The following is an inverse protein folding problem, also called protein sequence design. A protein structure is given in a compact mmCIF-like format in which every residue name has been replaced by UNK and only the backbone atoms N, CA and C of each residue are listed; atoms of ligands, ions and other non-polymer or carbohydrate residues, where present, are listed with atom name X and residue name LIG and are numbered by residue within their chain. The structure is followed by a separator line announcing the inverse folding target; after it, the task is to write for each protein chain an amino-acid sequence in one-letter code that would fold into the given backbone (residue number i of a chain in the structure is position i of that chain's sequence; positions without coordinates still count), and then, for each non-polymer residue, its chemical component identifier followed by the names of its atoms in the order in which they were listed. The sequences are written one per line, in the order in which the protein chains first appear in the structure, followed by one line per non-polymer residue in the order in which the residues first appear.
data_IF_821136800234
#
_entry.id   IF_821136800234
#
_cell.length_a   1.000
_cell.length_b   1.000
_cell.length_c   1.000
_cell.angle_alpha   90.00
_cell.angle_beta   90.00
_cell.angle_gamma   90.00
#
_symmetry.space_group_name_H-M   'P 1'
#
loop_
_entity.id
_entity.type
_entity.pdbx_description
1 polymer ?
#
# COMPACT_ATOMS: atom_id res chain seq x y z
N UNK A 1 15.65 -81.13 -33.69
CA UNK A 1 14.70 -80.37 -34.50
C UNK A 1 14.74 -78.78 -33.34
N UNK A 2 15.80 -77.57 -33.46
CA UNK A 2 15.71 -76.53 -34.87
C UNK A 2 15.00 -75.18 -34.40
N UNK A 3 16.26 -74.37 -33.56
CA UNK A 3 15.30 -72.86 -33.59
C UNK A 3 14.77 -72.48 -32.02
N UNK A 4 15.88 -71.55 -31.78
CA UNK A 4 16.73 -70.18 -32.05
C UNK A 4 15.87 -68.96 -32.24
N UNK A 5 16.12 -67.72 -31.69
CA UNK A 5 15.72 -66.79 -31.77
C UNK A 5 14.18 -65.78 -30.81
N UNK A 6 14.74 -64.96 -30.48
CA UNK A 6 15.43 -63.80 -29.76
C UNK A 6 15.25 -62.76 -28.97
N UNK A 7 15.86 -61.72 -28.31
CA UNK A 7 15.35 -61.15 -27.59
C UNK A 7 14.27 -59.74 -27.57
N UNK A 8 13.99 -59.09 -26.68
CA UNK A 8 13.16 -57.84 -26.63
C UNK A 8 12.96 -56.65 -25.47
N UNK A 9 14.26 -56.13 -25.46
CA UNK A 9 14.50 -55.08 -24.13
C UNK A 9 13.37 -53.52 -24.66
N UNK A 10 11.96 -53.29 -24.48
CA UNK A 10 11.39 -52.39 -24.74
C UNK A 10 10.28 -51.72 -23.51
N UNK A 11 9.96 -51.00 -23.05
CA UNK A 11 10.83 -49.97 -22.59
C UNK A 11 10.14 -49.30 -21.53
N UNK A 12 10.60 -48.77 -20.29
CA UNK A 12 9.98 -47.72 -19.65
C UNK A 12 9.39 -46.49 -20.29
N UNK A 13 7.92 -46.86 -19.90
CA UNK A 13 6.93 -45.62 -20.30
C UNK A 13 7.18 -44.96 -19.01
N UNK A 14 8.33 -43.95 -19.19
CA UNK A 14 7.81 -42.60 -18.46
C UNK A 14 6.82 -41.71 -18.92
N UNK A 15 5.76 -41.13 -18.32
CA UNK A 15 5.07 -40.90 -18.39
C UNK A 15 5.71 -39.20 -17.86
N UNK A 16 5.83 -38.73 -19.15
CA UNK A 16 6.08 -37.34 -19.72
C UNK A 16 4.86 -36.45 -19.21
N UNK A 17 4.42 -36.30 -17.87
CA UNK A 17 3.34 -35.19 -17.55
C UNK A 17 4.07 -33.65 -18.18
N UNK A 18 3.47 -33.24 -19.46
CA UNK A 18 4.02 -32.25 -19.98
C UNK A 18 2.76 -31.25 -19.10
N UNK A 19 3.22 -30.86 -18.13
CA UNK A 19 2.58 -29.63 -17.45
C UNK A 19 2.88 -27.95 -18.42
N UNK A 20 1.43 -28.13 -18.90
CA UNK A 20 1.38 -27.08 -19.80
C UNK A 20 1.64 -25.91 -19.19
N UNK A 21 2.79 -25.10 -18.73
CA UNK A 21 2.90 -24.29 -18.19
C UNK A 21 2.38 -23.05 -19.54
N UNK A 22 0.81 -23.04 -19.44
CA UNK A 22 0.09 -21.79 -19.49
C UNK A 22 1.40 -20.58 -18.97
N UNK A 23 1.42 -20.36 -19.11
CA UNK A 23 2.53 -18.63 -18.82
C UNK A 23 1.21 -17.99 -19.26
N UNK A 24 0.81 -17.95 -18.28
CA UNK A 24 -0.19 -16.41 -17.93
C UNK A 24 0.98 -15.63 -19.00
N UNK A 25 1.04 -14.90 -19.30
CA UNK A 25 1.55 -13.61 -19.67
C UNK A 25 1.50 -12.76 -18.03
N UNK A 26 2.27 -12.98 -17.47
CA UNK A 26 1.72 -12.04 -16.23
C UNK A 26 1.85 -10.99 -16.69
N UNK A 27 0.75 -10.09 -16.67
CA UNK A 27 0.65 -8.64 -16.87
C UNK A 27 1.32 -8.01 -15.44
N UNK A 28 2.62 -7.89 -15.65
CA UNK A 28 3.30 -7.15 -14.69
C UNK A 28 2.59 -6.20 -14.53
N UNK A 29 1.47 -6.23 -13.31
CA UNK A 29 0.84 -5.61 -12.75
C UNK A 29 1.74 -4.25 -12.44
N UNK A 30 2.02 -3.39 -13.32
CA UNK A 30 2.75 -2.50 -12.71
C UNK A 30 1.66 -0.97 -12.01
N UNK A 31 2.25 -1.97 -11.05
CA UNK A 31 1.07 -1.03 -9.54
C UNK A 31 1.96 -0.33 -9.11
N UNK A 32 2.05 1.00 -10.45
CA UNK A 32 2.98 2.38 -9.82
C UNK A 32 2.66 3.42 -10.53
N UNK A 33 1.86 3.25 -11.81
CA UNK A 33 1.93 4.71 -12.63
C UNK A 33 1.75 5.86 -12.00
N UNK A 34 2.88 6.39 -11.51
CA UNK A 34 3.07 7.46 -10.75
C UNK A 34 4.17 7.49 -9.67
N UNK A 35 4.67 8.29 -9.16
CA UNK A 35 5.87 8.51 -8.00
C UNK A 35 4.70 8.56 -6.73
N UNK A 36 4.79 8.11 -5.45
CA UNK A 36 4.38 8.28 -4.05
C UNK A 36 4.04 9.58 -3.85
N UNK A 37 3.24 10.37 -3.08
CA UNK A 37 3.57 11.55 -2.85
C UNK A 37 2.71 11.93 -1.47
N UNK A 38 3.12 12.82 -0.99
CA UNK A 38 2.52 12.85 0.61
C UNK A 38 1.76 14.59 0.45
N UNK A 39 0.30 14.85 1.26
CA UNK A 39 -0.11 15.77 0.97
C UNK A 39 0.49 16.72 2.18
N UNK A 40 0.84 17.44 2.13
CA UNK A 40 1.32 18.65 3.45
C UNK A 40 0.76 19.29 3.30
N UNK A 41 0.18 20.19 4.58
CA UNK A 41 -1.28 20.77 4.63
C UNK A 41 -0.85 21.85 5.56
N UNK A 42 -1.16 23.20 5.58
CA UNK A 42 -0.62 24.50 6.50
C UNK A 42 -2.16 24.41 7.30
N UNK A 43 -2.65 23.22 7.71
CA UNK A 43 -3.87 22.96 8.84
C UNK A 43 -3.58 22.96 10.30
N UNK A 44 -4.08 24.54 11.05
CA UNK A 44 -3.86 23.92 12.28
C UNK A 44 -5.58 23.80 12.53
N UNK A 45 -5.43 22.71 13.29
CA UNK A 45 -6.94 22.33 13.69
C UNK A 45 -7.98 23.12 14.37
N UNK A 46 -7.03 24.02 14.54
CA UNK A 46 -7.70 25.35 15.78
C UNK A 46 -8.40 26.60 15.10
N UNK A 47 -8.20 26.46 13.48
CA UNK A 47 -8.68 27.31 12.44
C UNK A 47 -10.11 26.84 11.53
N UNK A 48 -9.89 25.51 11.36
CA UNK A 48 -11.01 25.00 10.33
C UNK A 48 -11.79 24.38 10.11
N UNK A 49 -12.68 23.99 11.66
CA UNK A 49 -13.68 23.15 11.85
C UNK A 49 -13.01 21.23 11.48
N UNK A 50 -12.29 21.15 11.75
CA UNK A 50 -11.86 19.58 11.79
C UNK A 50 -12.85 18.90 13.21
N UNK A 51 -13.59 18.25 13.02
CA UNK A 51 -14.76 18.02 14.22
C UNK A 51 -13.73 16.85 14.87
N UNK A 52 -13.48 17.02 15.88
CA UNK A 52 -12.84 16.50 17.54
C UNK A 52 -11.86 15.92 16.77
N UNK A 53 -10.68 15.79 18.05
CA UNK A 53 -9.54 15.12 17.85
C UNK A 53 -10.03 13.47 17.98
N UNK A 54 -9.68 12.50 16.94
CA UNK A 54 -10.13 11.36 16.98
C UNK A 54 -8.99 10.45 16.71
N UNK A 55 -8.62 9.39 17.02
CA UNK A 55 -7.84 8.12 16.23
C UNK A 55 -8.23 7.03 15.27
N UNK A 56 -7.91 7.22 14.94
CA UNK A 56 -7.40 6.34 13.38
C UNK A 56 -6.58 5.36 13.29
N UNK A 57 -6.95 3.71 13.01
CA UNK A 57 -6.06 2.47 12.77
C UNK A 57 -6.29 2.00 11.71
N UNK A 58 -5.10 1.69 10.83
CA UNK A 58 -4.87 0.80 9.53
C UNK A 58 -4.26 0.70 9.23
N UNK A 59 -3.60 -0.03 8.11
CA UNK A 59 -2.61 -0.12 6.93
C UNK A 59 -1.96 1.17 6.21
N UNK A 60 -1.16 1.56 6.07
CA UNK A 60 -0.51 2.58 5.48
C UNK A 60 -0.59 2.01 3.80
N UNK A 61 -1.39 2.64 3.04
CA UNK A 61 -1.27 2.39 1.30
C UNK A 61 -1.45 3.32 0.78
N UNK A 62 -1.28 3.04 -0.81
CA UNK A 62 -1.40 4.33 -2.07
C UNK A 62 -2.70 3.80 -2.54
N UNK A 63 -3.16 5.36 -2.68
CA UNK A 63 -4.37 5.65 -3.50
C UNK A 63 -4.38 5.38 -4.78
N UNK A 64 -5.24 5.52 -5.85
CA UNK A 64 -5.39 4.98 -7.12
C UNK A 64 -4.29 6.45 -7.42
N UNK A 65 -4.40 7.75 -6.89
CA UNK A 65 -3.39 8.89 -7.47
C UNK A 65 -2.67 8.82 -6.60
N UNK A 66 -1.25 8.14 -6.06
CA UNK A 66 -0.42 7.48 -5.21
C UNK A 66 0.06 8.14 -4.37
N UNK A 67 -1.23 9.10 -3.45
CA UNK A 67 -1.37 9.64 -2.37
C UNK A 67 -0.96 8.49 -0.99
N UNK A 68 -0.52 8.96 0.43
CA UNK A 68 -0.84 7.92 1.22
C UNK A 68 -2.05 8.22 2.10
N UNK A 69 -2.48 7.26 1.86
CA UNK A 69 -4.04 6.53 2.79
C UNK A 69 -4.11 5.80 3.73
N UNK A 70 -4.95 5.96 5.04
CA UNK A 70 -5.17 4.77 5.88
C UNK A 70 -6.02 4.22 5.61
N UNK A 71 -5.58 2.64 5.41
CA UNK A 71 -6.89 1.57 4.92
C UNK A 71 -7.54 1.12 6.56
N UNK A 72 -8.35 1.77 6.94
CA UNK A 72 -8.89 1.02 8.25
C UNK A 72 -9.99 -0.12 8.18
N UNK A 73 -10.12 -1.38 8.99
CA UNK A 73 -10.94 -2.42 8.98
C UNK A 73 -11.55 -2.60 8.24
N UNK A 74 -12.49 -1.79 8.18
CA UNK A 74 -13.88 -1.79 7.32
C UNK A 74 -13.77 -1.28 5.81
N UNK A 75 -12.63 -1.16 4.76
CA UNK A 75 -12.08 -1.01 3.78
C UNK A 75 -12.30 0.68 3.68
N UNK A 76 -12.66 0.87 4.41
CA UNK A 76 -12.82 2.65 4.50
C UNK A 76 -11.01 3.13 4.39
N UNK A 77 -10.88 3.72 3.13
CA UNK A 77 -9.36 4.68 3.37
C UNK A 77 -9.76 6.11 4.22
N UNK A 78 -8.96 6.72 4.40
CA UNK A 78 -8.72 8.48 4.68
C UNK A 78 -7.07 8.66 4.25
N UNK A 79 -7.58 9.76 3.21
CA UNK A 79 -6.67 10.09 2.60
C UNK A 79 -5.28 11.27 3.67
N UNK A 80 -4.00 10.57 3.88
CA UNK A 80 -4.05 11.81 5.05
C UNK A 80 -3.44 12.95 4.43
N UNK A 81 -3.11 13.51 5.39
CA UNK A 81 -3.17 15.34 5.07
C UNK A 81 -1.94 15.63 6.29
N UNK A 82 -0.69 15.66 6.20
CA UNK A 82 0.41 15.92 7.08
C UNK A 82 0.51 17.40 7.53
N UNK A 83 0.55 17.70 8.77
CA UNK A 83 0.87 19.48 9.15
C UNK A 83 2.44 19.53 8.87
N UNK A 84 3.24 18.64 9.34
CA UNK A 84 4.88 19.13 9.35
C UNK A 84 5.09 18.45 7.83
N UNK A 85 6.49 18.82 7.52
CA UNK A 85 7.26 18.18 6.32
C UNK A 85 7.00 16.39 6.01
N UNK A 86 6.49 16.01 5.92
CA UNK A 86 6.58 14.42 5.43
C UNK A 86 7.45 14.22 4.11
N UNK A 87 8.38 13.64 3.76
CA UNK A 87 9.36 13.01 2.86
C UNK A 87 9.31 11.75 2.38
N UNK A 88 9.21 11.56 1.28
CA UNK A 88 9.32 9.94 0.40
C UNK A 88 10.84 9.63 1.70
N UNK A 89 11.16 8.48 1.72
CA UNK A 89 11.51 7.43 2.08
C UNK A 89 12.98 7.64 0.60
N UNK A 90 13.75 8.05 1.50
CA UNK A 90 15.42 8.09 -0.14
C UNK A 90 16.09 6.65 -0.54
N UNK A 91 15.50 5.27 0.31
CA UNK A 91 15.57 3.90 -0.34
C UNK A 91 14.75 3.55 -1.45
N UNK A 92 14.01 4.89 -1.57
CA UNK A 92 12.93 3.78 -3.20
C UNK A 92 11.73 3.44 -2.60
N UNK A 93 11.59 2.64 -1.28
CA UNK A 93 10.22 1.90 -1.19
C UNK A 93 9.34 3.07 -0.57
N UNK A 94 7.75 2.46 -1.17
CA UNK A 94 6.76 3.67 -1.18
C UNK A 94 6.88 3.48 0.62
N UNK A 95 6.82 5.23 1.46
CA UNK A 95 6.81 4.99 2.20
C UNK A 95 7.03 6.88 2.55
N UNK A 96 6.80 7.23 3.93
CA UNK A 96 7.04 8.63 4.48
C UNK A 96 8.11 8.74 5.75
N UNK A 97 8.97 9.79 5.47
CA UNK A 97 10.05 10.12 6.57
C UNK A 97 8.84 11.24 7.35
N UNK A 98 8.84 11.19 8.62
CA UNK A 98 8.16 12.10 9.16
C UNK A 98 8.72 12.40 10.24
N UNK A 99 8.84 13.26 10.49
CA UNK A 99 10.04 13.85 11.79
C UNK A 99 11.39 12.75 11.91
N UNK A 100 11.20 11.75 13.26
CA UNK A 100 12.35 10.89 12.97
C UNK A 100 11.86 9.58 12.67
N UNK A 101 10.75 9.31 11.87
CA UNK A 101 9.92 8.19 12.11
C UNK A 101 10.05 7.82 10.54
N UNK A 102 10.21 6.51 10.28
CA UNK A 102 9.69 6.19 9.10
C UNK A 102 8.53 5.41 8.88
N UNK A 103 7.47 5.34 7.93
CA UNK A 103 6.14 4.79 7.87
C UNK A 103 6.23 4.28 6.58
N UNK A 104 6.31 2.65 6.23
CA UNK A 104 6.26 1.68 5.19
C UNK A 104 5.01 1.20 4.75
N UNK A 105 4.51 1.65 3.56
CA UNK A 105 3.42 1.35 2.50
C UNK A 105 3.28 -0.38 3.44
N UNK A 106 2.37 -1.01 4.10
CA UNK A 106 1.72 -1.80 4.64
C UNK A 106 2.04 -2.28 5.71
N UNK A 107 2.68 -0.99 6.66
CA UNK A 107 2.62 -0.90 8.18
C UNK A 107 1.37 -0.52 8.76
N UNK A 108 1.11 -1.10 9.92
CA UNK A 108 -0.10 -1.15 10.79
C UNK A 108 0.33 0.40 11.81
N UNK A 109 -0.31 1.33 11.38
CA UNK A 109 -0.61 2.95 12.02
C UNK A 109 -1.39 2.90 12.83
N UNK A 110 -1.34 3.29 14.19
CA UNK A 110 -2.33 4.38 14.88
C UNK A 110 -1.93 5.87 14.78
N UNK A 111 -2.78 6.46 14.57
CA UNK A 111 -2.59 7.77 14.29
C UNK A 111 -3.51 8.70 15.07
N UNK A 112 -3.42 10.30 15.56
CA UNK A 112 -4.24 10.68 16.12
C UNK A 112 -4.49 12.11 15.28
N UNK A 113 -5.68 12.70 14.91
CA UNK A 113 -5.89 13.20 14.07
C UNK A 113 -7.18 14.12 14.29
N UNK A 114 -7.78 14.35 12.97
CA UNK A 114 -9.14 15.00 12.95
C UNK A 114 -9.47 14.49 11.06
N UNK A 115 -10.86 14.37 11.38
CA UNK A 115 -11.83 14.71 9.92
C UNK A 115 -11.74 16.03 9.13
N UNK A 116 -11.31 16.54 8.12
CA UNK A 116 -11.87 17.44 7.55
C UNK A 116 -12.45 17.55 6.19
N UNK A 117 -13.39 17.81 6.18
CA UNK A 117 -14.21 18.08 4.77
C UNK A 117 -13.41 18.76 3.77
N UNK A 118 -12.79 18.37 2.53
CA UNK A 118 -12.30 19.34 1.79
C UNK A 118 -13.49 20.02 1.13
N UNK A 119 -12.89 21.45 0.77
CA UNK A 119 -13.72 22.50 0.19
C UNK A 119 -12.43 23.32 -0.87
N UNK A 120 -13.15 23.97 -1.67
CA UNK A 120 -12.62 24.91 -2.58
C UNK A 120 -11.11 24.85 -2.75
N UNK A 121 -10.09 25.30 -2.48
CA UNK A 121 -8.71 25.14 -2.78
C UNK A 121 -7.94 23.63 -2.36
N UNK A 122 -8.19 23.30 -1.04
CA UNK A 122 -7.93 21.96 -0.38
C UNK A 122 -8.16 20.93 -1.36
N UNK A 123 -9.90 20.46 -1.77
CA UNK A 123 -10.44 19.74 -3.17
C UNK A 123 -9.58 19.87 -4.29
N UNK A 124 -8.93 21.03 -4.59
CA UNK A 124 -8.20 20.99 -5.85
C UNK A 124 -6.82 20.41 -5.48
N UNK A 125 -5.97 20.40 -4.39
CA UNK A 125 -4.59 20.14 -4.09
C UNK A 125 -5.23 18.79 -4.22
N UNK A 126 -5.72 18.18 -3.47
CA UNK A 126 -6.20 16.81 -3.20
C UNK A 126 -6.94 15.66 -4.44
N UNK A 127 -7.19 16.16 -5.07
CA UNK A 127 -8.15 15.97 -6.67
C UNK A 127 -7.80 14.59 -7.31
N UNK A 128 -6.19 14.67 -7.62
CA UNK A 128 -5.57 14.03 -7.88
C UNK A 128 -5.41 12.58 -7.01
N UNK A 129 -5.33 12.73 -5.74
CA UNK A 129 -5.41 11.90 -4.59
C UNK A 129 -6.64 10.84 -4.50
N UNK A 130 -7.61 11.54 -4.44
CA UNK A 130 -8.96 11.03 -4.10
C UNK A 130 -10.49 11.89 -4.79
N UNK A 131 -11.59 11.14 -5.05
CA UNK A 131 -12.32 11.78 -5.59
C UNK A 131 -13.78 12.06 -4.72
N UNK A 132 -13.37 12.19 -3.04
CA UNK A 132 -14.86 11.97 -2.71
C UNK A 132 -14.02 12.71 -0.89
N UNK A 133 -14.70 13.94 -0.81
CA UNK A 133 -14.22 15.10 0.02
C UNK A 133 -13.53 15.00 1.40
N UNK A 134 -13.65 13.66 2.01
CA UNK A 134 -12.93 13.77 3.51
C UNK A 134 -11.42 13.41 3.74
N UNK A 135 -10.85 13.84 4.50
CA UNK A 135 -9.46 13.85 4.76
C UNK A 135 -8.95 13.74 5.91
N UNK A 136 -8.11 12.67 6.62
CA UNK A 136 -7.61 12.76 8.00
C UNK A 136 -6.36 13.85 7.92
N UNK A 137 -6.52 14.85 8.89
CA UNK A 137 -5.38 15.67 9.28
C UNK A 137 -4.46 15.18 10.19
N UNK A 138 -3.81 14.63 9.97
CA UNK A 138 -2.60 13.77 11.25
C UNK A 138 -2.12 15.00 12.11
N UNK A 139 -1.50 14.60 13.46
CA UNK A 139 -0.96 15.51 14.30
C UNK A 139 -0.01 14.63 15.35
N UNK A 140 -0.18 13.68 15.21
CA UNK A 140 0.58 12.73 16.16
C UNK A 140 0.54 11.18 15.72
N UNK A 141 1.62 10.86 16.04
CA UNK A 141 1.83 9.20 15.42
C UNK A 141 2.07 8.59 16.82
N UNK A 142 0.19 8.40 17.49
CA UNK A 142 -0.06 8.03 18.40
C UNK A 142 0.91 6.25 19.20
N UNK A 143 1.01 5.47 17.98
CA UNK A 143 1.61 4.26 17.93
C UNK A 143 2.09 3.72 16.64
N UNK A 144 3.44 3.48 16.53
CA UNK A 144 3.52 2.61 14.86
C UNK A 144 4.17 1.46 15.36
N UNK A 145 3.50 0.19 15.15
CA UNK A 145 4.08 -1.01 15.94
C UNK A 145 4.53 -1.54 14.18
N UNK A 146 5.92 -1.43 14.46
CA UNK A 146 6.94 -2.22 13.48
C UNK A 146 6.25 -3.88 13.66
N UNK A 147 5.72 -3.99 12.79
CA UNK A 147 5.67 -5.88 12.35
C UNK A 147 7.10 -6.05 12.43
N UNK A 148 7.59 -6.55 13.41
CA UNK A 148 9.13 -6.97 13.28
C UNK A 148 9.22 -8.74 13.01
N UNK A 149 9.12 -9.25 11.64
CA UNK A 149 9.25 -10.35 11.18
C UNK A 149 8.03 -11.19 11.35
N UNK A 150 8.15 -11.81 10.30
CA UNK A 150 7.61 -13.52 10.55
C UNK A 150 8.47 -14.12 10.85
N UNK A 151 8.01 -14.64 11.99
CA UNK A 151 8.79 -15.95 12.73
C UNK A 151 9.89 -16.90 11.35
N UNK A 152 10.44 -17.08 11.62
CA UNK A 152 10.99 -18.50 10.57
C UNK A 152 10.38 -19.55 10.29
#
# INVERSE_FOLDING_TARGET
MTRAHAGRLVALSLCTAALSSCSVPGSELGLTAGEPRAVVGAHSLHDDGASMTAEATGELTLSAGQCFELRGPNSRSALLIWPTEAHLLPDGWPGLQVDDEELRVGEQLSISGGYLQLSGADAEAVAQCQSTGEAFVVHDLSQHTKNSDPAQ
#
